data_IF_782219805180
#
_entry.id   IF_782219805180
#
_cell.length_a   1.000
_cell.length_b   1.000
_cell.length_c   1.000
_cell.angle_alpha   90.00
_cell.angle_beta   90.00
_cell.angle_gamma   90.00
#
_symmetry.space_group_name_H-M   'P 1'
#
loop_
_entity.id
_entity.type
_entity.pdbx_description
1 polymer ?
#
# COMPACT_ATOMS: atom_id res chain seq x y z
N UNK A 1 -27.99 -3.24 -10.95
CA UNK A 1 -26.97 -3.57 -11.95
C UNK A 1 -25.90 -2.41 -12.46
N UNK A 2 -26.93 -0.98 -13.42
CA UNK A 2 -26.20 0.17 -13.29
C UNK A 2 -24.85 0.68 -12.54
N UNK A 3 -25.06 1.32 -11.42
CA UNK A 3 -24.03 1.47 -10.16
C UNK A 3 -22.94 0.93 -10.54
N UNK A 4 -23.06 -0.74 -10.22
CA UNK A 4 -21.61 -1.97 -10.50
C UNK A 4 -20.89 -1.56 -11.41
N UNK A 5 -21.69 -1.31 -12.74
CA UNK A 5 -20.80 -1.32 -13.80
C UNK A 5 -20.14 0.16 -13.47
N UNK A 6 -21.15 1.29 -13.34
CA UNK A 6 -20.58 2.68 -13.95
C UNK A 6 -19.11 2.59 -12.44
N UNK A 7 -18.81 1.99 -11.50
CA UNK A 7 -18.15 2.13 -10.24
C UNK A 7 -17.04 1.38 -11.73
N UNK A 8 -16.97 0.29 -11.67
CA UNK A 8 -16.01 -0.36 -12.78
C UNK A 8 -15.89 0.01 -13.92
N UNK A 9 -16.30 0.52 -14.67
CA UNK A 9 -15.77 1.17 -15.71
C UNK A 9 -15.31 2.81 -15.45
N UNK A 10 -15.49 3.25 -14.30
CA UNK A 10 -14.76 4.34 -13.75
C UNK A 10 -13.36 3.99 -13.03
N UNK A 11 -13.04 3.27 -12.62
CA UNK A 11 -11.96 2.37 -11.70
C UNK A 11 -11.07 2.34 -12.59
N UNK A 12 -11.58 1.37 -14.14
CA UNK A 12 -10.36 1.67 -15.02
C UNK A 12 -10.31 2.43 -15.49
N UNK A 13 -10.96 3.34 -15.76
CA UNK A 13 -10.91 4.75 -16.33
C UNK A 13 -9.37 5.67 -15.78
N UNK A 14 -10.12 5.42 -14.44
CA UNK A 14 -8.96 6.26 -13.50
C UNK A 14 -7.32 5.73 -13.42
N UNK A 15 -7.39 4.28 -13.58
CA UNK A 15 -6.18 3.33 -13.64
C UNK A 15 -5.13 3.69 -14.77
N UNK A 16 -6.00 3.95 -16.04
CA UNK A 16 -5.62 4.50 -17.40
C UNK A 16 -5.00 5.82 -17.35
N UNK A 17 -5.81 6.23 -16.84
CA UNK A 17 -5.52 7.88 -16.74
C UNK A 17 -4.56 8.38 -16.10
N UNK A 18 -3.96 7.32 -15.14
CA UNK A 18 -2.54 7.88 -14.44
C UNK A 18 -1.45 7.20 -15.49
N UNK A 19 -1.16 6.94 -16.35
CA UNK A 19 -0.27 6.36 -17.20
C UNK A 19 -0.33 6.78 -18.61
N UNK A 20 -1.39 7.85 -18.77
CA UNK A 20 -1.85 8.64 -20.34
C UNK A 20 -0.67 9.75 -20.23
N UNK A 21 0.37 9.97 -21.21
CA UNK A 21 1.03 10.93 -21.56
C UNK A 21 2.18 10.17 -21.07
N UNK A 22 2.72 9.37 -20.68
CA UNK A 22 4.12 8.89 -19.71
C UNK A 22 4.50 8.12 -21.23
N UNK A 23 6.12 8.34 -21.44
CA UNK A 23 6.91 7.44 -22.11
C UNK A 23 6.56 5.74 -22.09
N UNK A 24 6.96 5.61 -21.04
CA UNK A 24 7.17 4.21 -19.95
C UNK A 24 5.42 3.49 -19.31
N UNK A 25 4.30 4.36 -19.53
CA UNK A 25 2.96 4.00 -19.56
C UNK A 25 3.20 3.72 -18.23
N UNK A 26 2.71 2.36 -17.95
CA UNK A 26 2.62 1.41 -16.81
C UNK A 26 3.61 0.84 -16.55
N UNK A 27 4.37 0.49 -17.07
CA UNK A 27 6.39 -0.04 -16.50
C UNK A 27 6.64 0.84 -15.44
N UNK A 28 5.99 2.39 -14.58
CA UNK A 28 6.16 2.63 -14.07
C UNK A 28 5.64 2.41 -12.61
N UNK A 29 4.55 1.93 -12.94
CA UNK A 29 3.90 1.12 -11.72
C UNK A 29 4.62 0.17 -11.11
N UNK A 30 5.76 -0.59 -11.58
CA UNK A 30 6.23 -1.38 -11.48
C UNK A 30 7.68 -0.90 -10.88
N UNK A 31 8.67 -0.35 -11.78
CA UNK A 31 9.80 0.46 -11.65
C UNK A 31 10.05 0.92 -10.10
N UNK A 32 8.82 1.58 -9.40
CA UNK A 32 9.35 2.37 -8.17
C UNK A 32 9.19 1.51 -7.11
N UNK A 33 8.23 0.32 -6.95
CA UNK A 33 8.33 -0.58 -6.05
C UNK A 33 9.91 -1.63 -5.86
N UNK A 34 10.19 -2.05 -7.02
CA UNK A 34 11.41 -2.97 -7.17
C UNK A 34 12.33 -2.10 -6.86
N UNK A 35 12.33 -1.03 -7.38
CA UNK A 35 13.62 -0.27 -6.88
C UNK A 35 13.49 -0.11 -5.39
N UNK A 36 12.82 0.39 -4.68
CA UNK A 36 12.83 0.27 -3.40
C UNK A 36 12.88 -0.85 -2.46
N UNK A 37 11.96 -2.24 -3.35
CA UNK A 37 12.72 -3.31 -2.48
C UNK A 37 14.34 -3.60 -2.83
N UNK A 38 14.91 -3.02 -3.66
CA UNK A 38 16.49 -3.46 -4.45
C UNK A 38 16.98 -1.92 -3.53
N UNK A 39 17.03 -1.31 -3.16
CA UNK A 39 17.21 -0.41 -1.65
C UNK A 39 17.07 -1.07 -0.42
N UNK A 40 16.30 -1.40 0.23
CA UNK A 40 16.10 -2.45 0.92
C UNK A 40 16.72 -3.84 1.21
N UNK A 41 16.52 -4.18 0.14
CA UNK A 41 17.11 -5.49 0.71
C UNK A 41 19.56 -5.40 0.31
N UNK A 42 19.46 -3.87 -0.03
CA UNK A 42 20.72 -3.62 -0.25
C UNK A 42 21.08 -2.77 1.07
N UNK A 43 20.68 -2.35 1.96
CA UNK A 43 20.74 -1.45 2.56
C UNK A 43 20.43 -2.68 4.48
N UNK A 44 19.71 -3.21 4.20
CA UNK A 44 18.92 -4.02 5.53
C UNK A 44 19.30 -5.34 5.07
N UNK A 45 19.94 -6.02 4.22
CA UNK A 45 20.06 -7.23 3.35
C UNK A 45 21.85 -7.95 3.49
N UNK A 46 21.87 -8.38 3.41
CA UNK A 46 23.83 -9.14 3.55
C UNK A 46 24.12 -8.45 3.38
N UNK A 47 24.45 -7.15 2.94
CA UNK A 47 25.35 -6.78 2.16
C UNK A 47 25.68 -5.03 3.47
N UNK A 48 24.28 -4.84 4.22
CA UNK A 48 24.46 -3.64 4.78
C UNK A 48 24.62 -4.14 6.06
N UNK A 49 23.39 -3.78 6.79
CA UNK A 49 22.59 -3.56 8.41
C UNK A 49 22.75 -5.39 8.60
N UNK A 50 22.78 -5.77 7.75
CA UNK A 50 22.55 -7.98 8.10
C UNK A 50 21.14 -7.96 8.99
N UNK A 51 20.16 -7.33 8.95
CA UNK A 51 19.00 -7.03 9.45
C UNK A 51 18.49 -9.15 9.45
N UNK A 52 18.56 -9.96 10.57
CA UNK A 52 18.32 -11.07 10.12
C UNK A 52 16.81 -11.23 10.31
N UNK A 53 16.15 -11.79 9.39
CA UNK A 53 14.41 -12.14 9.40
C UNK A 53 14.16 -12.90 10.40
N UNK A 54 13.01 -12.68 11.14
CA UNK A 54 12.72 -13.01 12.62
C UNK A 54 12.56 -14.20 12.07
N UNK A 55 12.45 -14.72 10.91
CA UNK A 55 12.19 -16.51 10.42
C UNK A 55 13.10 -17.16 10.11
N UNK A 56 13.40 -18.25 10.92
CA UNK A 56 14.53 -19.02 10.23
C UNK A 56 14.37 -19.76 9.16
N UNK A 57 15.21 -19.59 8.10
CA UNK A 57 15.57 -20.06 7.03
C UNK A 57 15.08 -19.43 6.00
N UNK A 58 14.55 -17.92 6.11
CA UNK A 58 14.45 -17.10 5.16
C UNK A 58 14.96 -16.23 4.72
N UNK A 59 14.98 -15.58 3.66
CA UNK A 59 15.93 -14.92 3.05
C UNK A 59 15.51 -13.62 3.03
N UNK A 60 15.91 -12.35 3.23
CA UNK A 60 15.63 -11.02 3.77
C UNK A 60 13.90 -10.57 2.88
N UNK A 61 14.72 -10.90 0.97
CA UNK A 61 13.53 -10.39 0.16
C UNK A 61 12.73 -11.13 0.57
N UNK A 62 12.46 -12.65 1.18
CA UNK A 62 11.11 -13.60 1.28
C UNK A 62 10.18 -13.16 1.99
N UNK A 63 11.23 -12.10 3.74
CA UNK A 63 10.51 -11.31 5.07
C UNK A 63 10.17 -9.91 4.39
N UNK A 64 10.84 -9.59 3.71
CA UNK A 64 9.97 -8.16 3.05
C UNK A 64 8.69 -7.68 2.20
N UNK A 65 9.23 -8.36 1.35
CA UNK A 65 7.88 -7.99 0.19
C UNK A 65 6.80 -8.68 0.69
N UNK A 66 6.51 -9.69 1.25
CA UNK A 66 5.05 -9.88 2.08
C UNK A 66 4.72 -8.07 2.95
N UNK A 67 5.35 -8.07 3.59
CA UNK A 67 5.36 -6.77 4.22
C UNK A 67 5.09 -5.26 3.46
N UNK A 68 6.21 -5.34 2.55
CA UNK A 68 5.91 -4.37 1.91
C UNK A 68 4.85 -3.70 0.92
N UNK A 69 4.49 -5.22 0.25
CA UNK A 69 3.23 -5.02 -0.59
C UNK A 69 1.94 -4.18 -0.06
N UNK A 70 1.38 -4.50 0.91
CA UNK A 70 0.08 -4.21 1.65
C UNK A 70 0.44 -2.61 2.10
N UNK A 71 1.43 -2.19 2.57
CA UNK A 71 2.25 -0.62 2.72
C UNK A 71 2.03 0.40 1.17
N UNK A 72 2.57 -0.30 0.46
CA UNK A 72 2.23 0.61 -1.12
C UNK A 72 1.20 0.80 -1.42
N UNK A 73 0.16 -0.82 -1.35
CA UNK A 73 -1.21 -0.16 -1.36
C UNK A 73 -2.20 0.32 -0.77
N UNK A 74 -1.62 0.64 0.83
CA UNK A 74 -2.43 1.63 1.59
C UNK A 74 -2.37 2.34 1.50
N UNK A 75 -0.77 3.07 1.16
CA UNK A 75 0.06 4.36 1.00
C UNK A 75 -0.68 4.98 -0.42
N UNK A 76 -0.82 4.10 -1.19
CA UNK A 76 -1.39 4.43 -2.82
C UNK A 76 -2.66 4.97 -2.49
N UNK A 77 -3.40 4.20 -2.19
CA UNK A 77 -4.88 4.53 -1.86
C UNK A 77 -5.02 5.49 -1.24
N UNK A 78 -4.57 5.65 0.02
CA UNK A 78 -4.72 7.17 0.73
C UNK A 78 -3.90 8.10 0.08
N UNK A 79 -3.35 8.18 -0.41
CA UNK A 79 -2.56 9.53 -1.23
C UNK A 79 -3.69 9.58 -2.46
N UNK A 80 -3.88 8.70 -3.17
CA UNK A 80 -4.78 8.84 -4.40
C UNK A 80 -6.18 9.09 -4.01
N UNK A 81 -6.84 8.50 -2.73
CA UNK A 81 -8.00 8.94 -2.32
C UNK A 81 -8.28 10.17 -1.76
N UNK A 82 -7.10 10.83 -1.06
CA UNK A 82 -7.42 12.27 -0.36
C UNK A 82 -7.77 13.13 -1.30
N UNK A 83 -6.67 13.31 -2.76
CA UNK A 83 -7.17 13.98 -3.46
C UNK A 83 -8.40 13.42 -4.36
N UNK A 84 -9.49 12.80 -4.29
CA UNK A 84 -10.27 12.72 -5.41
C UNK A 84 -11.63 13.44 -5.39
N UNK A 85 -11.88 13.94 -4.14
CA UNK A 85 -13.20 15.21 -4.74
C UNK A 85 -12.46 16.10 -5.33
N UNK A 86 -11.21 16.55 -5.16
CA UNK A 86 -10.70 18.02 -5.91
C UNK A 86 -10.56 17.62 -7.33
N UNK A 87 -9.82 16.45 -7.57
CA UNK A 87 -9.71 16.04 -8.99
C UNK A 87 -11.23 15.38 -9.77
N UNK A 88 -12.20 15.45 -9.29
CA UNK A 88 -13.49 15.20 -9.84
C UNK A 88 -14.19 15.79 -9.89
N UNK A 89 -13.54 17.30 -9.08
CA UNK A 89 -14.76 18.09 -9.02
C UNK A 89 -15.76 18.68 -10.41
N UNK A 90 -14.98 18.60 -11.71
CA UNK A 90 -15.75 18.56 -13.12
C UNK A 90 -17.26 17.77 -12.93
N UNK A 91 -17.07 16.46 -12.59
CA UNK A 91 -17.85 15.78 -12.63
C UNK A 91 -19.02 16.13 -11.73
N UNK A 92 -18.80 16.76 -10.70
CA UNK A 92 -19.57 16.40 -9.28
C UNK A 92 -20.62 17.86 -9.63
N UNK A 93 -19.70 19.08 -10.74
CA UNK A 93 -20.38 19.81 -11.00
C UNK A 93 -21.39 19.95 -12.12
N UNK A 94 -21.13 18.97 -12.97
CA UNK A 94 -21.76 18.74 -14.07
C UNK A 94 -22.79 17.65 -14.41
N UNK A 95 -22.66 16.59 -13.23
CA UNK A 95 -23.53 15.59 -13.43
C UNK A 95 -24.41 15.24 -11.97
N UNK A 96 -25.74 14.87 -11.98
CA UNK A 96 -26.04 14.11 -10.51
C UNK A 96 -25.57 12.63 -10.32
N UNK A 97 -24.21 13.20 -9.89
CA UNK A 97 -23.56 12.10 -9.64
C UNK A 97 -23.34 12.02 -8.05
N UNK A 98 -23.06 10.47 -7.55
CA UNK A 98 -23.13 10.48 -6.04
C UNK A 98 -21.56 10.88 -5.60
N UNK A 99 -21.18 11.51 -4.85
CA UNK A 99 -19.62 11.85 -4.54
C UNK A 99 -19.21 10.72 -3.94
N UNK A 100 -19.73 10.34 -2.96
CA UNK A 100 -19.67 9.01 -1.94
C UNK A 100 -18.77 8.01 -2.72
N UNK A 101 -18.88 7.67 -3.92
CA UNK A 101 -18.29 7.04 -4.94
C UNK A 101 -16.86 7.09 -5.38
N UNK A 102 -16.94 8.44 -5.06
CA UNK A 102 -14.77 8.61 -5.86
C UNK A 102 -14.20 8.24 -4.61
N UNK A 103 -13.99 7.96 -3.90
CA UNK A 103 -12.60 7.35 -2.79
C UNK A 103 -12.91 5.48 -3.30
N UNK A 104 -14.32 5.11 -3.48
CA UNK A 104 -14.33 3.33 -3.71
C UNK A 104 -14.00 3.39 -5.06
N UNK A 105 -14.33 4.25 -6.18
CA UNK A 105 -13.17 4.17 -7.57
C UNK A 105 -11.58 4.30 -7.46
N UNK A 106 -11.58 5.09 -6.62
CA UNK A 106 -9.82 5.24 -6.15
C UNK A 106 -9.39 4.16 -5.96
N UNK A 107 -9.83 3.54 -4.74
CA UNK A 107 -9.70 2.23 -3.95
C UNK A 107 -9.41 1.01 -4.94
N UNK A 108 -10.59 0.94 -5.88
CA UNK A 108 -10.72 -0.45 -6.91
C UNK A 108 -9.33 0.00 -8.04
N UNK A 109 -9.14 0.97 -8.50
CA UNK A 109 -8.17 1.83 -9.28
C UNK A 109 -6.47 0.99 -8.43
N UNK A 110 -5.98 1.25 -7.14
CA UNK A 110 -5.32 1.28 -6.59
C UNK A 110 -5.18 -0.70 -6.25
N UNK A 111 -6.22 -1.28 -5.76
CA UNK A 111 -6.38 -2.72 -6.05
C UNK A 111 -5.88 -3.89 -7.32
N UNK A 112 -6.01 -3.11 -8.69
CA UNK A 112 -5.69 -3.26 -9.54
C UNK A 112 -3.95 -3.72 -9.44
N UNK A 113 -3.40 -3.01 -9.33
CA UNK A 113 -1.83 -2.85 -9.11
C UNK A 113 -1.64 -3.53 -7.45
N UNK A 114 -2.18 -3.71 -6.80
CA UNK A 114 -1.99 -4.62 -5.54
C UNK A 114 -2.42 -5.91 -5.68
N UNK A 115 -3.12 -6.18 -6.66
CA UNK A 115 -3.45 -7.84 -7.00
C UNK A 115 -2.31 -8.27 -7.80
N UNK A 116 -1.68 -7.42 -8.54
CA UNK A 116 -0.18 -7.44 -9.32
C UNK A 116 0.85 -7.86 -8.45
N UNK A 117 1.26 -7.30 -7.37
CA UNK A 117 2.20 -7.36 -6.14
C UNK A 117 1.80 -8.60 -5.72
N UNK A 118 0.42 -8.86 -5.19
CA UNK A 118 0.19 -10.17 -4.52
C UNK A 118 0.73 -11.31 -5.19
N UNK A 119 0.47 -11.25 -7.01
CA UNK A 119 0.88 -12.09 -7.84
C UNK A 119 2.18 -12.48 -7.93
N UNK A 120 2.85 -10.90 -8.11
CA UNK A 120 4.63 -11.26 -8.29
C UNK A 120 5.00 -12.04 -6.86
N UNK A 121 4.90 -11.23 -5.68
CA UNK A 121 5.23 -12.23 -4.64
C UNK A 121 4.48 -13.82 -4.27
N UNK A 122 3.65 -14.72 -5.04
CA UNK A 122 3.93 -15.56 -5.09
C UNK A 122 4.77 -16.32 -5.93
N UNK A 123 4.88 -15.37 -7.26
CA UNK A 123 5.77 -15.85 -8.13
C UNK A 123 7.22 -16.43 -7.75
N UNK A 124 7.75 -15.24 -6.72
CA UNK A 124 8.73 -14.68 -5.95
C UNK A 124 8.97 -16.46 -4.67
N UNK A 125 7.96 -16.49 -4.29
CA UNK A 125 7.75 -17.56 -3.21
C UNK A 125 7.82 -18.75 -4.06
N UNK A 126 6.79 -19.09 -4.84
CA UNK A 126 7.34 -20.37 -5.93
C UNK A 126 8.58 -20.98 -6.49
N UNK A 127 9.79 -19.52 -7.39
CA UNK A 127 10.14 -19.71 -7.31
C UNK A 127 11.57 -20.00 -6.50
N UNK A 128 11.63 -19.47 -4.72
CA UNK A 128 12.06 -19.76 -4.11
C UNK A 128 11.88 -21.49 -3.52
N UNK A 129 10.92 -22.23 -4.44
CA UNK A 129 11.35 -23.71 -3.91
C UNK A 129 10.07 -23.77 -2.45
N UNK A 130 9.21 -22.56 -2.12
CA UNK A 130 8.37 -23.10 -1.04
C UNK A 130 6.93 -23.65 -1.24
N UNK A 131 6.34 -24.19 -1.19
CA UNK A 131 5.19 -24.49 -1.58
C UNK A 131 3.85 -23.99 -1.13
N UNK A 132 3.02 -24.07 -1.71
CA UNK A 132 2.03 -23.24 -1.28
C UNK A 132 0.88 -23.95 0.31
N UNK A 133 0.35 -23.05 0.54
CA UNK A 133 0.36 -23.70 2.53
C UNK A 133 -1.23 -22.69 1.90
N UNK A 134 -1.85 -23.37 3.06
CA UNK A 134 -2.99 -23.57 3.43
C UNK A 134 -3.54 -21.27 4.03
N UNK A 135 -2.00 -21.30 4.93
CA UNK A 135 -1.84 -20.14 5.64
C UNK A 135 -1.85 -18.87 4.26
N UNK A 136 -1.57 -19.07 2.68
CA UNK A 136 -1.80 -17.84 2.22
C UNK A 136 -3.07 -17.30 1.74
N UNK A 137 -4.10 -18.28 1.75
CA UNK A 137 -5.06 -17.98 1.84
C UNK A 137 -5.40 -16.39 2.81
N UNK A 138 -5.01 -16.47 3.78
CA UNK A 138 -4.82 -15.41 4.78
C UNK A 138 -4.60 -13.82 3.88
N UNK A 139 -3.69 -13.96 3.12
CA UNK A 139 -3.54 -13.13 2.06
C UNK A 139 -5.08 -12.29 1.43
N UNK A 140 -6.26 -13.32 1.58
CA UNK A 140 -7.39 -11.95 0.45
C UNK A 140 -7.71 -11.69 2.26
N UNK A 141 -7.71 -11.84 3.48
CA UNK A 141 -8.48 -11.64 4.65
C UNK A 141 -7.81 -10.33 4.96
N UNK A 142 -6.41 -9.80 4.54
CA UNK A 142 -5.54 -9.19 4.99
C UNK A 142 -5.49 -8.13 4.30
N UNK A 143 -5.31 -8.30 2.86
CA UNK A 143 -6.09 -7.69 1.69
C UNK A 143 -7.53 -6.83 2.00
N UNK A 144 -8.23 -7.59 1.86
CA UNK A 144 -9.92 -7.06 1.87
C UNK A 144 -9.52 -6.00 3.66
N UNK A 145 -8.97 -6.41 4.67
CA UNK A 145 -8.62 -5.60 6.20
C UNK A 145 -8.14 -3.82 5.58
N UNK A 146 -7.44 -4.67 5.10
CA UNK A 146 -6.05 -3.18 4.29
C UNK A 146 -7.21 -2.11 3.62
N UNK A 147 -8.08 -3.12 2.76
CA UNK A 147 -8.88 -2.28 2.18
C UNK A 147 -9.69 -1.44 2.24
N UNK A 148 -10.33 -2.22 3.80
CA UNK A 148 -11.46 -1.19 4.48
C UNK A 148 -10.68 -0.26 5.54
N UNK A 149 -9.82 -0.54 6.12
CA UNK A 149 -8.97 0.41 6.73
C UNK A 149 -8.24 1.59 6.05
N UNK A 150 -8.16 2.00 4.66
CA UNK A 150 -7.72 2.34 3.50
C UNK A 150 -8.77 3.48 3.33
N UNK A 151 -10.03 2.62 2.70
CA UNK A 151 -11.35 3.29 2.49
C UNK A 151 -11.57 4.57 3.61
N UNK A 152 -11.73 3.52 4.95
CA UNK A 152 -12.30 4.97 5.68
C UNK A 152 -11.50 5.68 6.09
N UNK A 153 -10.27 6.01 6.26
CA UNK A 153 -9.42 6.86 5.86
C UNK A 153 -9.40 8.26 5.41
N UNK A 154 -9.70 7.41 4.07
CA UNK A 154 -9.97 8.11 2.67
C UNK A 154 -11.08 8.62 2.24
N UNK A 155 -12.22 8.47 3.57
CA UNK A 155 -13.18 9.30 3.62
C UNK A 155 -13.51 10.44 4.25
N UNK A 156 -12.47 10.10 5.16
CA UNK A 156 -11.98 11.03 6.60
C UNK A 156 -11.47 12.30 5.89
N UNK A 157 -9.87 12.07 4.86
CA UNK A 157 -9.06 12.71 4.87
C UNK A 157 -9.48 13.49 3.23
N UNK A 158 -10.24 13.36 2.42
CA UNK A 158 -11.01 13.58 1.47
C UNK A 158 -12.03 14.55 1.82
N UNK A 159 -12.72 14.29 2.61
CA UNK A 159 -14.32 15.08 3.23
C UNK A 159 -12.70 16.72 3.76
N UNK A 160 -11.94 16.35 4.55
CA UNK A 160 -11.25 17.23 5.09
C UNK A 160 -10.58 17.82 3.87
N UNK A 161 -10.22 17.42 2.84
CA UNK A 161 -9.20 17.68 1.56
C UNK A 161 -10.47 19.32 1.10
N UNK A 162 -11.41 19.18 0.82
CA UNK A 162 -12.29 19.99 0.34
C UNK A 162 -12.21 21.15 0.84
N UNK A 163 -11.84 21.23 2.47
CA UNK A 163 -12.18 22.45 3.17
C UNK A 163 -10.51 22.74 3.65
N UNK A 164 -9.28 21.77 3.35
CA UNK A 164 -7.80 22.27 3.97
C UNK A 164 -7.26 21.80 2.93
N UNK A 165 -6.99 22.32 2.05
CA UNK A 165 -6.33 22.16 0.95
C UNK A 165 -4.51 21.36 1.71
N UNK A 166 -4.18 21.31 2.17
CA UNK A 166 -2.94 21.07 2.88
C UNK A 166 -2.56 19.71 3.17
N UNK A 167 -4.14 18.95 3.45
CA UNK A 167 -4.65 17.76 3.63
C UNK A 167 -3.53 16.34 3.12
N UNK A 168 -4.19 16.96 1.90
CA UNK A 168 -2.84 15.70 0.65
C UNK A 168 -1.29 15.61 1.36
N UNK A 169 -0.88 17.08 1.67
CA UNK A 169 0.52 16.78 2.34
C UNK A 169 1.15 16.11 3.69
N UNK A 170 0.07 16.69 4.17
CA UNK A 170 0.19 15.85 5.81
C UNK A 170 -0.22 14.27 5.76
N UNK A 171 -0.79 14.17 4.73
CA UNK A 171 -1.04 12.65 4.71
C UNK A 171 -0.14 11.94 4.57
N UNK A 172 0.47 12.25 3.47
CA UNK A 172 2.38 12.03 2.70
C UNK A 172 3.06 11.88 3.74
N UNK A 173 2.97 12.99 4.51
CA UNK A 173 4.17 13.51 5.27
C UNK A 173 3.72 11.44 6.43
N UNK A 174 2.45 11.98 6.88
CA UNK A 174 2.33 11.15 7.97
C UNK A 174 2.55 9.37 7.52
N UNK A 175 2.09 9.24 6.29
CA UNK A 175 2.51 7.80 5.40
C UNK A 175 3.90 7.72 5.51
N UNK A 176 4.63 8.56 5.08
CA UNK A 176 6.27 8.46 5.41
C UNK A 176 6.69 8.38 6.96
N UNK A 177 6.25 9.06 7.95
CA UNK A 177 6.53 8.28 9.34
C UNK A 177 6.04 7.39 9.26
N UNK A 178 5.17 6.99 8.98
CA UNK A 178 4.47 5.28 8.96
C UNK A 178 5.13 4.12 8.52
N UNK A 179 5.79 4.60 7.35
CA UNK A 179 6.64 3.52 7.11
C UNK A 179 8.24 3.35 7.68
N UNK A 180 8.55 4.04 8.07
CA UNK A 180 9.69 3.93 9.12
C UNK A 180 9.06 3.37 11.14
N UNK A 181 7.70 3.97 11.13
CA UNK A 181 7.25 3.16 12.36
C UNK A 181 7.10 1.70 12.16
N UNK A 182 6.65 1.27 10.99
CA UNK A 182 6.26 0.01 10.74
C UNK A 182 7.25 -0.93 11.34
N UNK A 183 7.05 -1.85 11.53
CA UNK A 183 8.21 -3.15 11.44
C UNK A 183 8.57 -3.68 10.51
N UNK A 184 8.39 -2.72 9.40
CA UNK A 184 8.44 -3.78 7.66
C UNK A 184 9.67 -3.87 7.41
N UNK A 185 11.09 -3.42 7.38
CA UNK A 185 12.02 -3.68 7.13
C UNK A 185 13.56 -4.20 7.93
N UNK A 186 12.81 -3.82 9.54
CA UNK A 186 13.52 -4.18 10.45
C UNK A 186 13.08 -5.24 11.80
N UNK A 187 13.38 -6.03 12.26
CA UNK A 187 13.18 -6.89 13.28
C UNK A 187 12.59 -6.24 14.46
N UNK A 188 11.81 -6.17 15.66
CA UNK A 188 11.73 -5.68 16.92
C UNK A 188 12.65 -5.91 17.83
N UNK A 189 13.52 -7.25 17.15
CA UNK A 189 14.75 -7.69 18.65
C UNK A 189 15.98 -6.75 18.56
N UNK A 190 15.56 -5.85 16.80
CA UNK A 190 17.01 -4.67 16.53
C UNK A 190 17.32 -3.86 17.94
N UNK A 191 15.72 -3.45 18.82
CA UNK A 191 15.28 -2.71 19.39
C UNK A 191 15.54 -2.81 20.94
N UNK A 192 15.14 -4.65 21.01
CA UNK A 192 15.27 -5.04 22.51
C UNK A 192 17.11 -5.54 22.85
N UNK A 193 17.64 -5.56 21.86
CA UNK A 193 19.48 -6.03 21.53
C UNK A 193 19.97 -4.30 22.41
N UNK A 194 19.54 -3.57 21.51
CA UNK A 194 19.93 -2.19 22.19
C UNK A 194 19.26 -1.25 23.45
N UNK A 195 18.81 -2.44 24.09
CA UNK A 195 17.73 -1.76 25.80
C UNK A 195 16.67 -1.01 25.11
N UNK A 196 15.92 -0.82 24.38
CA UNK A 196 14.75 -0.15 23.85
C UNK A 196 13.42 -0.86 24.15
N UNK A 197 13.33 -0.95 25.70
CA UNK A 197 11.82 -2.06 26.19
C UNK A 197 10.63 -1.35 25.25
N UNK A 198 11.03 -0.35 25.35
CA UNK A 198 9.29 0.28 25.07
C UNK A 198 9.40 0.48 23.79
N UNK A 199 10.05 0.58 22.57
CA UNK A 199 10.02 -0.13 21.61
C UNK A 199 8.97 -0.51 20.84
N UNK A 200 9.24 -1.74 21.48
CA UNK A 200 8.00 -3.05 20.78
C UNK A 200 6.74 -2.41 21.14
N UNK A 201 6.36 -2.17 22.13
CA UNK A 201 4.82 -1.15 22.74
C UNK A 201 4.48 -0.48 22.51
N UNK A 202 5.27 0.75 21.55
CA UNK A 202 4.96 1.72 20.56
C UNK A 202 4.37 0.73 19.29
N UNK A 203 5.35 0.14 19.01
CA UNK A 203 5.35 -0.38 17.70
C UNK A 203 3.95 -1.24 17.53
N UNK A 204 3.68 -1.72 18.23
CA UNK A 204 1.98 -2.94 18.83
C UNK A 204 1.25 -1.84 19.04
N UNK A 205 0.83 -0.07 18.74
CA UNK A 205 0.03 0.64 18.67
C UNK A 205 -0.40 0.63 16.72
N UNK A 206 0.53 0.08 16.11
CA UNK A 206 0.69 0.35 14.40
C UNK A 206 -0.57 -0.69 14.36
N UNK A 207 -1.51 -0.56 13.54
CA UNK A 207 -2.14 -1.67 12.84
C UNK A 207 -1.76 -2.30 11.97
N UNK A 208 -0.78 -1.92 11.18
CA UNK A 208 0.79 -2.45 9.88
C UNK A 208 1.66 -3.68 10.85
N UNK A 209 1.70 -3.57 12.04
CA UNK A 209 2.17 -4.25 12.78
C UNK A 209 1.82 -6.03 12.94
N UNK A 210 0.70 -6.38 12.48
CA UNK A 210 0.41 -7.79 12.47
C UNK A 210 -0.17 -8.51 11.13
#
# INVERSE_FOLDING_TARGET
>A
MAKRKLIWELSKADFRKRFVGSYFGVVWMFIQPIVTVLIYWLIFGPIGFKSAPPVPNASYVQWLVPGIAPWFFFSEALNCGTGCLQEYNYLVKKVVFKVEILPVIKLISCLFVHVFFVAIMFIVFLVSGKRPQISWIQIIYYSFAASMYALALTYLTSAIQVFFKDMAQIVSICLQFGMWLTPIMYSEQLFLDKGLTMAPMILKLNPFYY
#
